data_IF_373673243087
#
_entry.id   IF_373673243087
#
_cell.length_a   1.000
_cell.length_b   1.000
_cell.length_c   1.000
_cell.angle_alpha   90.00
_cell.angle_beta   90.00
_cell.angle_gamma   90.00
#
_symmetry.space_group_name_H-M   'P 1'
#
loop_
_entity.id
_entity.type
_entity.pdbx_description
1 polymer ?
#
# COMPACT_ATOMS: atom_id res chain seq x y z
N UNK A 1 -2.84 -41.69 -28.25
CA UNK A 1 -2.49 -40.86 -29.15
C UNK A 1 -2.64 -39.37 -28.88
N UNK A 2 -1.46 -38.97 -28.11
CA UNK A 2 -1.48 -37.35 -27.79
C UNK A 2 -2.22 -36.72 -28.88
N UNK A 3 -2.82 -35.74 -28.44
CA UNK A 3 -3.33 -34.45 -29.40
C UNK A 3 -2.79 -33.47 -29.05
N UNK A 4 -1.61 -33.33 -28.69
CA UNK A 4 -0.95 -31.67 -28.23
C UNK A 4 0.77 -32.16 -27.80
N UNK A 5 1.37 -31.95 -28.74
CA UNK A 5 2.61 -32.15 -28.82
C UNK A 5 3.91 -30.90 -27.80
N UNK A 6 2.97 -31.40 -26.45
CA UNK A 6 3.53 -31.04 -25.11
C UNK A 6 4.65 -32.45 -24.79
N UNK A 7 6.12 -32.06 -24.76
CA UNK A 7 6.92 -33.22 -24.11
C UNK A 7 6.36 -33.57 -22.73
N UNK A 8 6.23 -34.58 -22.09
CA UNK A 8 6.17 -34.35 -20.46
C UNK A 8 7.72 -33.76 -19.69
N UNK A 9 8.46 -33.55 -20.18
CA UNK A 9 10.18 -33.88 -19.77
C UNK A 9 10.38 -32.28 -19.77
N UNK A 10 9.94 -31.65 -19.76
CA UNK A 10 10.31 -30.18 -19.66
C UNK A 10 9.95 -29.12 -18.34
N UNK A 11 8.76 -29.41 -18.40
CA UNK A 11 8.95 -28.64 -16.71
C UNK A 11 9.15 -29.41 -15.42
N UNK A 12 10.45 -28.46 -15.29
CA UNK A 12 11.10 -28.43 -13.94
C UNK A 12 10.40 -28.07 -13.31
N UNK A 13 10.04 -29.30 -11.89
CA UNK A 13 9.11 -28.56 -10.59
C UNK A 13 9.66 -27.62 -10.13
N UNK A 14 9.38 -26.73 -10.00
CA UNK A 14 9.08 -25.19 -9.53
C UNK A 14 8.43 -25.71 -8.14
N UNK A 15 8.97 -26.10 -6.94
CA UNK A 15 7.74 -26.32 -6.00
C UNK A 15 6.75 -25.44 -5.53
N UNK A 16 6.28 -24.44 -6.40
CA UNK A 16 5.51 -23.98 -6.14
C UNK A 16 4.46 -23.60 -7.20
N UNK A 17 4.13 -24.82 -7.64
CA UNK A 17 2.60 -24.88 -8.80
C UNK A 17 1.83 -26.25 -8.28
N UNK A 18 0.77 -27.04 -8.86
CA UNK A 18 0.31 -28.12 -8.92
C UNK A 18 -0.79 -28.37 -9.81
N UNK A 19 -0.37 -28.97 -10.81
CA UNK A 19 -1.33 -28.83 -12.14
C UNK A 19 -2.84 -29.54 -11.52
N UNK A 20 -3.54 -29.24 -11.74
CA UNK A 20 -5.07 -29.67 -11.81
C UNK A 20 -5.80 -29.88 -13.12
N UNK A 21 -5.77 -31.52 -13.96
CA UNK A 21 -6.46 -31.92 -14.74
C UNK A 21 -8.01 -31.85 -15.12
N UNK A 22 -8.91 -30.63 -15.53
CA UNK A 22 -10.69 -31.35 -15.86
C UNK A 22 -10.18 -31.82 -17.00
N UNK A 23 -10.78 -32.27 -17.40
CA UNK A 23 -11.82 -32.78 -18.83
C UNK A 23 -11.33 -32.17 -20.32
N UNK A 24 -11.14 -30.87 -19.72
CA UNK A 24 -11.23 -29.78 -20.91
C UNK A 24 -10.02 -28.50 -20.78
N UNK A 25 -9.46 -28.43 -19.54
CA UNK A 25 -8.50 -27.20 -19.11
C UNK A 25 -7.56 -27.76 -18.21
N UNK A 26 -6.28 -27.37 -18.54
CA UNK A 26 -4.96 -27.58 -17.85
C UNK A 26 -5.37 -25.88 -17.02
N UNK A 27 -5.43 -25.70 -15.51
CA UNK A 27 -5.16 -24.74 -14.75
C UNK A 27 -3.84 -24.74 -13.96
N UNK A 28 -2.71 -23.94 -13.91
CA UNK A 28 -1.73 -23.96 -13.38
C UNK A 28 -2.24 -23.12 -12.34
N UNK A 29 -2.44 -23.73 -11.09
CA UNK A 29 -2.68 -23.26 -9.42
C UNK A 29 -1.37 -22.84 -8.55
N UNK A 30 -1.23 -21.58 -8.56
CA UNK A 30 -0.05 -21.54 -7.85
C UNK A 30 -0.12 -22.08 -6.20
N UNK A 31 0.61 -23.11 -5.76
CA UNK A 31 0.91 -23.24 -4.70
C UNK A 31 1.05 -22.29 -3.71
N UNK A 32 0.24 -22.07 -2.39
CA UNK A 32 0.58 -20.89 -1.76
C UNK A 32 1.15 -21.92 -0.89
N UNK A 33 2.37 -20.96 -0.62
CA UNK A 33 3.67 -20.99 0.38
C UNK A 33 3.10 -22.00 1.68
N UNK A 34 2.87 -22.91 2.06
CA UNK A 34 2.38 -23.49 3.45
C UNK A 34 2.53 -22.59 4.49
N UNK A 35 3.40 -21.37 4.31
CA UNK A 35 3.76 -20.79 5.52
C UNK A 35 3.31 -19.27 5.60
N UNK A 36 2.45 -18.89 4.96
CA UNK A 36 2.27 -17.84 4.54
C UNK A 36 0.67 -17.92 5.18
N UNK A 37 0.30 -16.74 6.43
CA UNK A 37 -1.08 -16.55 7.15
C UNK A 37 -1.04 -15.31 6.50
N UNK A 38 -2.87 -15.18 5.82
CA UNK A 38 -2.96 -14.26 5.34
C UNK A 38 -4.65 -13.95 6.33
N UNK A 39 -5.04 -12.82 6.98
CA UNK A 39 -5.65 -12.30 7.69
C UNK A 39 -7.04 -11.23 6.91
N UNK A 40 -8.22 -11.44 6.87
CA UNK A 40 -9.28 -10.20 6.32
C UNK A 40 -9.76 -9.59 7.61
N UNK A 41 -9.60 -8.54 7.63
CA UNK A 41 -10.31 -7.20 8.15
C UNK A 41 -10.85 -6.59 7.56
N UNK A 42 -12.40 -5.79 7.96
CA UNK A 42 -12.85 -4.66 7.38
C UNK A 42 -12.10 -3.65 7.84
N UNK A 43 -11.79 -2.28 6.93
CA UNK A 43 -11.09 -1.27 7.04
C UNK A 43 -11.75 0.08 6.92
N UNK A 44 -12.00 1.06 6.51
CA UNK A 44 -12.19 1.73 6.27
C UNK A 44 -11.92 2.18 5.09
N UNK A 45 -12.34 2.68 3.39
CA UNK A 45 -11.92 3.07 2.37
C UNK A 45 -10.88 3.94 2.14
N UNK A 46 -10.73 5.17 3.28
CA UNK A 46 -9.88 6.40 3.38
C UNK A 46 -8.36 5.54 3.70
N UNK A 47 -8.57 4.69 4.64
CA UNK A 47 -7.41 4.03 5.13
C UNK A 47 -7.02 2.66 4.12
N UNK A 48 -7.48 2.20 3.08
CA UNK A 48 -6.85 1.70 1.81
C UNK A 48 -6.38 2.43 0.91
N UNK A 49 -7.45 3.69 0.85
CA UNK A 49 -6.51 5.07 0.09
C UNK A 49 -5.60 5.52 0.19
N UNK A 50 -5.02 6.04 1.98
CA UNK A 50 -4.18 6.01 2.50
C UNK A 50 -3.08 5.21 2.00
N UNK A 51 -2.90 3.76 2.64
CA UNK A 51 -1.96 2.89 2.42
C UNK A 51 -1.60 2.66 0.70
N UNK A 52 -2.79 2.58 -0.20
CA UNK A 52 -2.20 2.42 -1.35
C UNK A 52 -0.82 3.79 -1.64
N UNK A 53 -1.47 5.17 -1.38
CA UNK A 53 -0.74 5.89 -1.47
C UNK A 53 0.98 6.31 -1.02
N UNK A 54 0.97 5.45 0.22
CA UNK A 54 1.79 5.41 0.68
C UNK A 54 3.34 4.32 0.14
N UNK A 55 2.03 3.33 -0.40
CA UNK A 55 3.01 2.31 -1.23
C UNK A 55 3.29 2.81 -2.47
N UNK A 56 2.91 3.80 -3.13
CA UNK A 56 3.38 4.60 -4.39
C UNK A 56 4.08 5.53 -4.34
N UNK A 57 4.67 6.27 -2.82
CA UNK A 57 5.48 6.74 -2.30
C UNK A 57 6.93 5.99 -2.41
N UNK A 58 6.69 4.85 -1.88
CA UNK A 58 7.73 3.43 -1.71
C UNK A 58 8.61 3.23 -2.88
N UNK A 59 7.52 3.34 -3.85
CA UNK A 59 7.82 2.27 -5.31
C UNK A 59 8.75 3.60 -5.93
N UNK A 60 8.83 5.10 -5.22
CA UNK A 60 9.42 5.91 -5.60
C UNK A 60 10.84 6.26 -5.54
N UNK A 61 10.91 5.98 -4.06
CA UNK A 61 11.87 6.20 -3.13
C UNK A 61 12.80 5.16 -2.53
N UNK A 62 12.35 4.20 -2.85
CA UNK A 62 13.53 2.37 -2.46
C UNK A 62 14.23 1.99 -4.09
N UNK A 63 15.17 2.05 -3.76
CA UNK A 63 15.98 1.51 -4.48
C UNK A 63 16.30 -0.01 -4.33
N UNK A 64 16.32 -0.77 -3.13
CA UNK A 64 16.74 -1.88 -2.86
C UNK A 64 15.99 -3.11 -3.58
N UNK A 65 16.17 -4.09 -4.82
CA UNK A 65 15.40 -4.85 -5.50
C UNK A 65 14.15 -5.67 -4.79
N UNK A 66 15.01 -6.44 -3.56
CA UNK A 66 13.88 -6.84 -2.53
C UNK A 66 12.52 -6.50 -1.82
N UNK A 67 12.98 -5.35 -1.49
CA UNK A 67 12.60 -4.02 -1.13
C UNK A 67 10.99 -4.06 -1.86
N UNK A 68 11.79 -3.12 -2.94
CA UNK A 68 10.71 -3.04 -4.17
C UNK A 68 10.05 -4.30 -4.80
N UNK A 69 10.11 -5.62 -4.74
CA UNK A 69 9.64 -6.69 -5.46
C UNK A 69 8.13 -6.46 -4.10
N UNK A 70 8.61 -6.62 -2.72
CA UNK A 70 7.63 -6.76 -1.98
C UNK A 70 6.40 -5.24 -1.89
N UNK A 71 6.92 -4.26 -2.17
CA UNK A 71 6.74 -3.15 -2.85
C UNK A 71 4.89 -3.39 -3.34
N UNK A 72 5.81 -3.68 -4.42
CA UNK A 72 5.15 -4.00 -5.77
C UNK A 72 4.33 -4.71 -5.70
N UNK A 73 4.03 -5.81 -5.01
CA UNK A 73 3.09 -7.02 -4.94
C UNK A 73 1.61 -6.17 -4.32
N UNK A 74 2.34 -5.76 -2.69
CA UNK A 74 1.02 -4.85 -2.26
C UNK A 74 0.51 -3.78 -2.54
N UNK A 75 1.06 -2.91 -3.62
CA UNK A 75 0.86 -1.73 -4.55
C UNK A 75 -0.15 -2.38 -5.44
N UNK A 76 0.10 -3.32 -6.32
CA UNK A 76 -0.69 -3.77 -7.30
C UNK A 76 -2.12 -4.79 -7.01
N UNK A 77 -1.99 -5.40 -5.70
CA UNK A 77 -2.82 -5.54 -5.11
C UNK A 77 -4.04 -4.52 -5.07
N UNK A 78 -3.85 -3.96 -4.06
CA UNK A 78 -4.59 -2.57 -3.30
C UNK A 78 -4.67 -1.62 -4.56
N UNK A 79 -3.89 -1.26 -5.44
CA UNK A 79 -4.65 -0.82 -6.84
C UNK A 79 -5.72 -1.17 -7.59
N UNK A 80 -5.75 -2.47 -7.52
CA UNK A 80 -6.80 -3.59 -8.44
C UNK A 80 -8.12 -2.95 -7.08
N UNK A 81 -7.93 -3.39 -5.95
CA UNK A 81 -9.24 -2.78 -5.17
C UNK A 81 -9.52 -1.09 -4.59
N UNK A 82 -8.66 -0.05 -4.84
CA UNK A 82 -8.99 1.53 -5.09
C UNK A 82 -9.51 2.11 -6.74
N UNK A 83 -8.96 1.39 -7.56
CA UNK A 83 -9.02 1.82 -8.59
C UNK A 83 -10.61 0.51 -9.62
N UNK A 84 -10.78 -0.07 -9.48
CA UNK A 84 -11.04 -1.12 -10.39
C UNK A 84 -12.68 -1.68 -9.29
N UNK A 85 -12.26 -1.75 -8.23
CA UNK A 85 -13.85 -2.81 -7.27
C UNK A 85 -14.38 -1.34 -6.60
N UNK A 86 -13.37 0.14 -6.36
CA UNK A 86 -14.32 1.01 -5.13
C UNK A 86 -14.11 2.17 -6.40
N UNK A 87 -14.28 2.38 -7.30
CA UNK A 87 -14.07 3.24 -8.03
C UNK A 87 -13.70 4.81 -7.87
N UNK A 88 -12.06 4.97 -7.15
CA UNK A 88 -12.11 6.18 -6.28
C UNK A 88 -11.33 6.89 -7.18
N UNK A 89 -11.76 8.28 -7.45
CA UNK A 89 -11.37 9.28 -8.05
C UNK A 89 -9.67 9.42 -8.11
N UNK A 90 -9.37 9.24 -9.35
CA UNK A 90 -7.49 10.04 -9.52
C UNK A 90 -7.39 11.28 -8.57
N UNK A 91 -7.84 12.10 -8.64
CA UNK A 91 -7.99 13.57 -7.70
C UNK A 91 -7.94 13.21 -6.27
N UNK A 92 -8.76 12.54 -5.64
CA UNK A 92 -8.76 12.18 -4.29
C UNK A 92 -7.68 10.92 -3.96
N UNK A 93 -6.98 10.46 -4.62
CA UNK A 93 -6.03 9.62 -4.80
C UNK A 93 -4.77 10.20 -4.72
N UNK A 94 -4.63 11.44 -5.88
CA UNK A 94 -3.54 12.60 -5.79
C UNK A 94 -3.21 13.64 -4.69
N UNK A 95 -4.58 13.78 -4.16
CA UNK A 95 -4.70 14.29 -2.46
C UNK A 95 -4.02 13.64 -1.78
N UNK A 96 -4.24 12.57 -1.44
CA UNK A 96 -3.67 11.24 -0.30
C UNK A 96 -2.27 11.53 -0.71
N UNK A 97 -1.92 11.22 -1.86
CA UNK A 97 -0.62 10.99 -2.47
C UNK A 97 0.96 12.31 -1.67
N UNK A 98 -0.24 13.33 -1.98
CA UNK A 98 0.24 15.07 -2.08
C UNK A 98 0.76 15.26 -0.29
N UNK A 99 -0.14 14.87 0.58
CA UNK A 99 0.00 15.20 2.31
C UNK A 99 0.96 14.16 2.31
N UNK A 100 0.71 12.87 2.02
CA UNK A 100 1.55 11.79 2.39
C UNK A 100 3.02 11.96 1.64
N UNK A 101 3.23 12.56 0.77
CA UNK A 101 4.43 13.28 0.47
C UNK A 101 5.06 14.35 1.70
N UNK A 102 4.27 15.53 2.00
CA UNK A 102 4.91 16.23 2.70
C UNK A 102 5.64 15.46 4.06
N UNK A 103 4.43 14.37 4.41
CA UNK A 103 5.07 13.70 5.24
C UNK A 103 6.38 13.04 5.42
N UNK A 104 6.43 12.28 3.99
CA UNK A 104 7.69 11.92 4.01
C UNK A 104 8.95 12.61 4.25
N UNK A 105 8.73 13.84 3.07
CA UNK A 105 9.73 14.85 2.97
C UNK A 105 10.46 15.31 4.89
N UNK A 106 9.48 15.46 5.56
CA UNK A 106 9.74 16.19 6.39
C UNK A 106 9.71 14.95 7.84
N UNK A 107 9.59 13.73 7.58
CA UNK A 107 10.28 13.01 8.59
C UNK A 107 11.73 12.42 8.25
N UNK A 108 11.84 12.47 6.63
CA UNK A 108 13.38 12.20 6.39
C UNK A 108 14.40 13.44 7.02
N UNK A 109 13.89 14.69 6.48
CA UNK A 109 14.61 15.92 7.15
C UNK A 109 14.74 15.63 9.25
N UNK A 110 13.56 15.21 9.61
CA UNK A 110 13.93 15.50 10.71
C UNK A 110 14.86 14.14 11.43
N UNK A 111 14.93 13.02 10.89
CA UNK A 111 15.94 12.21 10.66
C UNK A 111 16.89 12.52 10.72
N UNK A 112 17.60 13.52 9.94
CA UNK A 112 18.60 13.89 9.12
C UNK A 112 19.36 14.69 10.18
N UNK A 113 17.92 15.76 10.72
CA UNK A 113 18.88 16.25 12.12
C UNK A 113 19.23 15.72 13.19
N UNK A 114 18.40 14.53 13.32
CA UNK A 114 18.92 13.77 14.80
C UNK A 114 19.80 13.25 14.66
N UNK A 115 19.98 12.37 13.28
CA UNK A 115 21.18 11.86 13.14
C UNK A 115 22.78 12.74 13.06
N UNK A 116 22.40 14.17 12.93
CA UNK A 116 23.57 15.33 13.50
C UNK A 116 23.42 15.71 14.68
N UNK A 117 22.36 15.63 15.39
CA UNK A 117 22.07 16.07 16.85
C UNK A 117 21.74 17.89 17.15
N UNK A 118 21.41 18.06 15.97
CA UNK A 118 20.95 19.44 15.78
C UNK A 118 19.24 19.47 15.86
N UNK A 119 19.26 20.01 17.78
CA UNK A 119 17.39 20.28 17.97
C UNK A 119 17.33 22.01 17.60
N UNK A 120 17.59 22.45 16.83
CA UNK A 120 16.96 23.99 17.04
C UNK A 120 15.93 24.03 16.46
N UNK A 121 15.95 25.71 16.05
CA UNK A 121 14.00 25.94 15.68
C UNK A 121 13.43 25.35 14.86
N UNK A 122 14.36 24.74 13.46
CA UNK A 122 14.38 24.12 12.43
C UNK A 122 13.34 22.81 12.86
N UNK A 123 14.24 21.98 13.59
CA UNK A 123 13.72 20.33 14.09
C UNK A 123 12.45 20.57 15.26
N UNK A 124 11.85 21.78 15.82
CA UNK A 124 11.09 21.87 16.44
C UNK A 124 9.80 22.44 15.00
N UNK A 125 10.12 23.17 14.28
CA UNK A 125 9.46 23.09 13.31
C UNK A 125 8.81 22.57 12.66
N UNK A 126 9.55 21.49 11.86
CA UNK A 126 9.62 20.15 11.55
C UNK A 126 8.91 18.95 12.25
N UNK A 127 9.06 19.27 13.84
CA UNK A 127 7.83 17.92 14.20
C UNK A 127 6.84 18.98 14.50
N UNK A 128 6.42 19.74 14.70
CA UNK A 128 5.08 20.38 14.21
C UNK A 128 4.29 20.25 13.26
N UNK A 129 5.19 20.26 12.10
CA UNK A 129 4.16 20.18 10.77
C UNK A 129 4.50 18.54 10.79
N UNK A 130 4.49 17.99 10.94
CA UNK A 130 3.99 16.09 11.59
C UNK A 130 2.89 16.23 11.89
N UNK A 131 2.77 16.81 13.38
CA UNK A 131 1.55 16.29 13.52
C UNK A 131 0.15 17.49 12.60
N UNK A 132 0.24 18.75 12.62
CA UNK A 132 -0.11 19.16 11.61
C UNK A 132 -1.20 18.88 10.54
N UNK A 133 0.19 18.30 9.04
CA UNK A 133 -0.07 17.38 8.35
C UNK A 133 -0.49 15.71 8.72
N UNK A 134 -0.49 15.54 9.53
CA UNK A 134 -1.12 14.07 10.24
C UNK A 134 -2.92 14.48 10.68
N UNK A 135 -3.53 15.54 11.00
CA UNK A 135 -4.70 16.09 11.43
C UNK A 135 -5.17 16.64 9.76
N UNK A 136 -4.19 17.03 8.68
CA UNK A 136 -4.97 17.73 7.10
C UNK A 136 -4.99 16.29 6.89
N UNK A 137 -4.24 14.90 6.78
CA UNK A 137 -4.49 13.52 6.42
C UNK A 137 -5.71 12.97 7.04
N UNK A 138 -6.39 13.17 7.92
CA UNK A 138 -7.06 12.10 8.89
C UNK A 138 -8.61 12.87 7.83
N UNK A 139 -8.03 14.44 7.85
CA UNK A 139 -9.53 14.89 7.43
C UNK A 139 -10.01 13.98 5.97
N UNK A 140 -9.18 14.52 4.89
CA UNK A 140 -8.72 13.72 4.27
C UNK A 140 -9.36 12.10 3.86
N UNK A 141 -9.22 11.77 4.68
CA UNK A 141 -9.25 10.32 4.65
C UNK A 141 -10.65 9.89 5.10
N UNK A 142 -11.55 11.27 5.88
CA UNK A 142 -12.82 11.74 6.17
C UNK A 142 -13.43 11.52 5.15
N UNK A 143 -13.02 12.79 4.57
CA UNK A 143 -13.58 13.60 2.98
C UNK A 143 -13.86 12.01 2.17
N UNK A 144 -12.68 10.55 2.03
CA UNK A 144 -12.99 10.08 1.04
C UNK A 144 -14.17 8.78 1.76
N UNK A 145 -13.79 8.39 3.04
CA UNK A 145 -15.02 7.68 3.99
C UNK A 145 -16.18 7.72 3.72
N UNK A 146 -16.73 9.51 3.85
CA UNK A 146 -17.78 10.12 3.57
C UNK A 146 -18.57 10.08 1.89
N UNK A 147 -17.45 9.91 1.22
CA UNK A 147 -17.60 10.55 -0.35
C UNK A 147 -18.08 9.12 -1.13
N UNK A 148 -17.43 7.85 -0.48
CA UNK A 148 -17.34 6.97 -0.87
C UNK A 148 -18.24 5.92 -0.11
N UNK A 149 -18.56 6.40 1.04
CA UNK A 149 -20.31 5.58 1.22
C UNK A 149 -18.85 4.39 2.41
N UNK A 150 -18.13 4.69 3.16
CA UNK A 150 -17.14 3.94 3.88
C UNK A 150 -17.92 3.26 5.29
N UNK A 151 -18.00 1.98 5.72
CA UNK A 151 -18.58 1.43 6.57
C UNK A 151 -17.80 1.95 8.36
N UNK A 152 -16.58 2.21 7.71
CA UNK A 152 -16.26 2.88 9.50
C UNK A 152 -15.76 4.42 8.80
N UNK A 153 -15.81 4.85 10.02
CA UNK A 153 -15.30 6.66 9.69
C UNK A 153 -14.16 6.55 11.13
N UNK A 154 -12.86 6.97 10.57
CA UNK A 154 -11.57 7.10 12.02
C UNK A 154 -12.15 8.34 12.02
N UNK A 155 -12.53 8.49 14.17
CA UNK A 155 -12.35 9.87 15.03
C UNK A 155 -11.22 9.55 15.69
N UNK A 156 -11.27 11.05 15.75
CA UNK A 156 -9.66 11.20 16.63
C UNK A 156 -10.38 12.16 17.60
N UNK A 157 -9.50 12.41 18.94
CA UNK A 157 -9.67 13.51 19.58
C UNK A 157 -8.63 13.40 20.48
N UNK A 158 -7.70 15.15 19.92
CA UNK A 158 -6.90 15.55 20.47
C UNK A 158 -7.19 16.45 20.77
N UNK A 159 -6.33 17.42 21.73
CA UNK A 159 -6.42 18.80 22.66
C UNK A 159 -6.05 19.65 21.17
N UNK A 160 -7.10 20.76 21.46
CA UNK A 160 -6.32 22.32 20.15
C UNK A 160 -5.03 22.37 20.74
N UNK A 161 -4.42 22.64 20.01
CA UNK A 161 -3.19 23.26 20.18
C UNK A 161 -3.11 24.80 19.08
N UNK A 162 -4.01 25.72 18.97
CA UNK A 162 -4.53 26.97 18.88
C UNK A 162 -4.40 27.72 19.42
#
# INVERSE_FOLDING_TARGET
>A
KSFLGIEENNLKSDDNYSVERNEMDVTLIKLENKNTVSTEIEVSIGEIVDKLSILRLKLLHISDKEKLKNVTKEYDYLYQIVFNKLNIDTSDFDKMVSINKILWDVEDRIREKEREKQFDSDFIEMARTVYITNDQRAEIKKEINTKYGSSFVEEKSYSDYN
#
